data_IF_480644623087
#
_entry.id   IF_480644623087
#
_cell.length_a   1.000
_cell.length_b   1.000
_cell.length_c   1.000
_cell.angle_alpha   90.00
_cell.angle_beta   90.00
_cell.angle_gamma   90.00
#
_symmetry.space_group_name_H-M   'P 1'
#
loop_
_entity.id
_entity.type
_entity.pdbx_description
1 polymer ?
#
# COMPACT_ATOMS: atom_id res chain seq x y z
N UNK A 1 15.77 0.24 3.17
CA UNK A 1 15.76 -1.07 4.03
C UNK A 1 15.48 -0.84 5.17
N UNK A 2 13.81 -1.96 5.50
CA UNK A 2 13.36 -1.42 6.80
C UNK A 2 13.79 -2.29 7.83
N UNK A 3 14.28 -2.20 9.08
CA UNK A 3 14.00 -3.24 10.40
C UNK A 3 13.77 -2.76 11.53
N UNK A 4 13.27 -3.51 12.53
CA UNK A 4 12.83 -3.62 13.96
C UNK A 4 10.98 -3.22 13.68
N UNK A 5 9.88 -4.67 14.07
CA UNK A 5 8.75 -4.23 13.49
C UNK A 5 8.17 -3.64 12.16
N UNK A 6 9.11 -4.02 11.08
CA UNK A 6 8.99 -3.46 10.11
C UNK A 6 8.04 -3.42 9.17
N UNK A 7 7.23 -2.61 8.84
CA UNK A 7 5.54 -2.53 8.02
C UNK A 7 5.98 -1.93 6.52
N UNK A 8 5.63 -2.57 5.70
CA UNK A 8 5.48 -1.56 4.49
C UNK A 8 4.02 -1.95 3.79
N UNK A 9 3.27 -0.75 3.21
CA UNK A 9 2.24 -1.21 2.87
C UNK A 9 2.26 -0.86 1.43
N UNK A 10 1.67 -1.69 0.47
CA UNK A 10 1.43 -1.16 -0.76
C UNK A 10 0.13 -1.44 -1.47
N UNK A 11 -0.13 -0.64 -2.32
CA UNK A 11 -1.51 -0.49 -3.06
C UNK A 11 -2.60 -1.48 -2.93
N UNK A 12 -2.22 -3.12 -3.19
CA UNK A 12 -2.82 -4.21 -2.92
C UNK A 12 -2.46 -4.94 -1.86
N UNK A 13 -1.26 -4.83 -1.05
CA UNK A 13 -0.47 -5.53 -0.16
C UNK A 13 -0.69 -4.72 1.24
N UNK A 14 -0.11 -5.56 2.42
CA UNK A 14 0.50 -5.43 3.59
C UNK A 14 1.88 -6.55 4.02
N UNK A 15 2.70 -6.02 4.40
CA UNK A 15 4.21 -6.87 4.86
C UNK A 15 4.67 -6.42 5.87
N UNK A 16 4.68 -7.24 7.07
CA UNK A 16 4.96 -7.28 8.58
C UNK A 16 6.64 -8.34 8.32
N UNK A 17 7.20 -7.70 8.90
CA UNK A 17 8.17 -8.40 9.51
C UNK A 17 9.50 -7.92 10.29
N UNK A 18 10.64 -8.83 10.81
CA UNK A 18 11.65 -8.17 11.72
C UNK A 18 12.33 -7.12 10.47
N UNK A 19 13.19 -7.76 9.57
CA UNK A 19 13.46 -6.81 8.74
C UNK A 19 12.43 -7.10 6.64
N UNK A 20 12.48 -5.87 6.29
CA UNK A 20 11.99 -5.78 4.60
C UNK A 20 13.44 -5.18 3.96
N UNK A 21 13.97 -5.52 2.68
CA UNK A 21 14.23 -5.40 1.54
C UNK A 21 13.66 -5.01 0.29
N UNK A 22 13.79 -4.23 -0.04
CA UNK A 22 13.24 -3.89 -1.51
C UNK A 22 14.57 -3.06 -2.24
N UNK A 23 14.82 -3.62 -3.56
CA UNK A 23 15.38 -3.35 -4.50
C UNK A 23 14.51 -2.77 -5.92
N UNK A 24 14.33 -1.82 -5.50
CA UNK A 24 13.23 -0.67 -6.18
C UNK A 24 13.55 -1.10 -7.86
N UNK A 25 15.14 -1.36 -8.70
CA UNK A 25 15.16 -1.54 -9.76
C UNK A 25 14.44 -2.85 -10.32
N UNK A 26 14.70 -3.81 -9.66
CA UNK A 26 14.27 -4.85 -9.99
C UNK A 26 12.97 -5.55 -9.53
N UNK A 27 12.11 -4.10 -8.96
CA UNK A 27 10.79 -4.34 -7.92
C UNK A 27 10.78 -5.98 -6.95
N UNK A 28 11.72 -5.97 -6.73
CA UNK A 28 11.69 -7.23 -5.81
C UNK A 28 11.85 -7.40 -4.28
N UNK A 29 10.83 -7.20 -3.46
CA UNK A 29 11.01 -7.31 -2.24
C UNK A 29 10.79 -8.86 -1.34
N UNK A 30 11.99 -8.73 -0.10
CA UNK A 30 12.65 -9.65 0.31
C UNK A 30 12.19 -9.24 2.12
N UNK A 31 11.32 -10.06 2.56
CA UNK A 31 11.27 -9.99 4.25
C UNK A 31 11.50 -11.26 5.36
N UNK A 32 11.82 -10.84 5.94
CA UNK A 32 12.72 -11.93 7.42
C UNK A 32 12.34 -11.81 8.65
N UNK A 33 11.93 -12.85 9.47
CA UNK A 33 11.93 -12.47 10.43
C UNK A 33 12.36 -13.49 11.23
N UNK A 34 12.66 -13.13 12.47
CA UNK A 34 13.17 -14.21 13.16
C UNK A 34 12.88 -15.66 13.50
N UNK A 35 13.87 -16.37 14.29
CA UNK A 35 12.96 -17.99 14.17
C UNK A 35 11.54 -18.01 15.43
N UNK A 36 11.51 -17.24 16.04
CA UNK A 36 10.50 -17.41 16.79
C UNK A 36 9.11 -16.26 16.25
N UNK A 37 9.25 -15.65 15.71
CA UNK A 37 8.57 -14.68 14.56
C UNK A 37 8.19 -15.43 13.33
N UNK A 38 7.63 -14.40 12.57
CA UNK A 38 6.53 -14.92 11.34
C UNK A 38 6.91 -13.66 10.30
N UNK A 39 6.98 -13.70 8.91
CA UNK A 39 6.39 -12.83 7.87
C UNK A 39 5.26 -12.78 7.89
N UNK A 40 4.72 -11.94 8.31
CA UNK A 40 3.08 -11.82 7.95
C UNK A 40 2.50 -10.93 6.69
N UNK A 41 1.99 -11.62 5.43
CA UNK A 41 1.90 -10.53 4.48
C UNK A 41 -0.18 -11.01 3.88
N UNK A 42 0.03 -9.35 4.00
CA UNK A 42 -2.03 -9.68 3.75
C UNK A 42 -2.04 -9.18 2.64
N UNK A 43 -2.96 -10.02 1.52
CA UNK A 43 -3.29 -9.36 0.19
C UNK A 43 -4.52 -8.99 0.13
N UNK A 44 -5.16 -7.97 -0.25
CA UNK A 44 -5.74 -6.53 -0.19
C UNK A 44 -6.68 -7.21 -1.97
N UNK A 45 -8.17 -7.97 -2.12
CA UNK A 45 -8.72 -8.06 -3.36
C UNK A 45 -8.39 -6.96 -4.52
N UNK A 46 -8.58 -6.92 -5.42
CA UNK A 46 -8.57 -5.46 -6.45
C UNK A 46 -9.72 -5.36 -5.89
N UNK A 47 -11.21 -5.99 -5.51
CA UNK A 47 -12.45 -5.45 -6.11
C UNK A 47 -12.88 -4.37 -4.56
N UNK A 48 -11.84 -4.51 -3.41
CA UNK A 48 -12.41 -4.09 -2.05
C UNK A 48 -11.27 -2.68 -2.32
N UNK A 49 -10.46 -2.78 -3.02
CA UNK A 49 -9.13 -1.41 -3.22
C UNK A 49 -10.23 0.04 -3.71
N UNK A 50 -11.38 -0.01 -4.45
CA UNK A 50 -12.16 0.87 -5.19
C UNK A 50 -13.27 1.64 -3.94
N UNK A 51 -12.79 1.29 -2.55
CA UNK A 51 -14.38 1.79 -2.00
C UNK A 51 -13.81 3.46 -1.34
N UNK A 52 -12.34 3.42 -1.71
CA UNK A 52 -12.38 5.23 -1.46
C UNK A 52 -13.29 6.15 -2.01
N UNK A 53 -14.08 6.86 -1.72
CA UNK A 53 -15.36 8.09 -2.36
C UNK A 53 -14.26 8.64 -3.41
N UNK A 54 -14.13 8.31 -4.45
CA UNK A 54 -13.56 9.24 -5.47
C UNK A 54 -13.85 10.40 -4.93
N UNK A 55 -13.08 11.90 -5.18
CA UNK A 55 -13.61 13.26 -4.45
C UNK A 55 -14.39 13.52 -5.66
N UNK A 56 -16.02 14.24 -5.21
CA UNK A 56 -16.32 14.57 -6.26
C UNK A 56 -16.09 15.76 -6.37
N UNK A 57 -15.68 16.31 -8.01
CA UNK A 57 -15.44 17.25 -8.33
C UNK A 57 -16.59 17.62 -8.67
N UNK A 58 -16.80 18.90 -8.17
CA UNK A 58 -17.54 20.09 -8.07
C UNK A 58 -18.13 20.64 -9.27
N UNK A 59 -17.90 20.98 -10.24
CA UNK A 59 -18.57 21.35 -11.18
C UNK A 59 -18.92 22.60 -10.83
N UNK A 60 -18.30 23.67 -10.50
CA UNK A 60 -19.21 24.94 -10.64
C UNK A 60 -20.02 25.17 -11.63
N UNK A 61 -20.96 25.25 -11.99
CA UNK A 61 -21.67 25.85 -13.48
C UNK A 61 -21.60 26.92 -13.32
N UNK A 62 -20.73 28.06 -13.84
CA UNK A 62 -20.95 29.52 -14.27
C UNK A 62 -22.04 29.26 -14.95
N UNK A 63 -23.08 30.28 -15.03
CA UNK A 63 -24.18 30.61 -15.49
C UNK A 63 -23.74 31.84 -16.14
N UNK A 64 -23.35 31.90 -17.44
CA UNK A 64 -22.95 32.80 -18.85
C UNK A 64 -24.10 33.59 -18.79
N UNK A 65 -25.10 34.48 -17.88
CA UNK A 65 -25.56 36.40 -18.18
C UNK A 65 -24.36 37.15 -19.31
N UNK A 66 -24.24 37.37 -20.43
CA UNK A 66 -24.72 38.18 -21.10
C UNK A 66 -24.50 38.52 -23.04
#
# INVERSE_FOLDING_TARGET
VLTGNAYLKQLDSNIEADRITYQVEKQLMEAFSDKDKRVTTVLLPAQLQDTKPKPQKNRKTNETKN
#
